data_IF_524835747853
#
_entry.id   IF_524835747853
#
_cell.length_a   1.000
_cell.length_b   1.000
_cell.length_c   1.000
_cell.angle_alpha   90.00
_cell.angle_beta   90.00
_cell.angle_gamma   90.00
#
_symmetry.space_group_name_H-M   'P 1'
#
loop_
_entity.id
_entity.type
_entity.pdbx_description
1 polymer ?
#
# COMPACT_ATOMS: atom_id res chain seq x y z
N UNK A 1 1.19 14.73 9.36
CA UNK A 1 1.97 13.55 9.39
C UNK A 1 2.79 13.05 8.15
N UNK A 2 2.92 13.22 7.30
CA UNK A 2 3.76 13.03 6.08
C UNK A 2 3.83 14.57 5.18
N UNK A 3 5.24 14.87 4.64
CA UNK A 3 5.13 15.77 3.79
C UNK A 3 4.43 15.79 2.65
N UNK A 4 4.54 14.82 2.22
CA UNK A 4 4.33 14.22 1.03
C UNK A 4 2.88 13.20 1.03
N UNK A 5 2.08 13.13 0.07
CA UNK A 5 0.87 12.83 0.09
C UNK A 5 -0.19 13.58 -0.86
N UNK A 6 -1.36 12.82 -0.91
CA UNK A 6 -2.53 13.80 -1.55
C UNK A 6 -2.92 14.44 -0.87
N UNK A 7 -3.11 16.01 -0.85
CA UNK A 7 -3.43 17.08 0.26
C UNK A 7 -4.98 16.51 0.09
N UNK A 8 -5.45 17.31 1.73
CA UNK A 8 -7.13 16.29 1.18
C UNK A 8 -7.84 17.65 0.80
N UNK A 9 -8.90 17.44 0.00
CA UNK A 9 -9.57 18.15 -0.49
C UNK A 9 -10.41 19.00 -0.11
N UNK A 10 -10.76 19.49 0.95
CA UNK A 10 -11.02 20.55 1.71
C UNK A 10 -10.48 21.82 1.59
N UNK A 11 -11.45 22.75 1.72
CA UNK A 11 -11.12 24.05 1.55
C UNK A 11 -12.34 24.90 3.07
N UNK A 12 -11.35 25.89 3.23
CA UNK A 12 -12.10 26.44 4.26
C UNK A 12 -12.21 28.11 3.89
N UNK A 13 -13.43 28.51 4.42
CA UNK A 13 -13.57 29.95 3.91
C UNK A 13 -13.28 30.54 5.62
N UNK A 14 -12.24 31.65 5.72
CA UNK A 14 -11.62 32.18 6.57
C UNK A 14 -12.79 32.98 7.50
N UNK A 15 -13.87 33.39 6.31
CA UNK A 15 -14.97 34.46 7.13
C UNK A 15 -15.90 33.73 7.78
N UNK A 16 -16.20 32.65 7.68
CA UNK A 16 -17.44 31.68 7.88
C UNK A 16 -16.58 30.55 9.02
N UNK A 17 -15.36 30.23 8.96
CA UNK A 17 -15.06 28.69 9.00
C UNK A 17 -16.10 27.59 8.65
N UNK A 18 -16.65 28.04 7.23
CA UNK A 18 -17.24 26.88 6.43
C UNK A 18 -16.19 25.70 5.53
N UNK A 19 -16.83 24.57 5.53
CA UNK A 19 -15.88 23.56 5.20
C UNK A 19 -16.40 23.23 3.52
N UNK A 20 -15.97 23.35 2.76
CA UNK A 20 -16.21 22.75 0.90
C UNK A 20 -15.30 21.53 0.32
N UNK A 21 -15.81 20.21 0.42
CA UNK A 21 -15.06 19.31 -0.07
C UNK A 21 -15.20 19.73 -1.72
N UNK A 22 -13.95 19.74 -2.58
CA UNK A 22 -14.16 19.84 -3.85
C UNK A 22 -12.78 19.45 -4.84
N UNK A 23 -12.69 19.03 -6.00
CA UNK A 23 -11.96 18.62 -6.90
C UNK A 23 -10.98 19.34 -6.60
N UNK A 24 -11.31 20.68 -6.75
CA UNK A 24 -10.49 21.64 -7.12
C UNK A 24 -11.06 22.70 -6.77
N UNK A 25 -9.96 24.00 -5.99
CA UNK A 25 -10.05 24.69 -5.57
C UNK A 25 -11.55 25.98 -5.73
N UNK A 26 -12.62 26.19 -4.51
CA UNK A 26 -13.86 26.61 -5.63
C UNK A 26 -13.39 28.21 -5.86
N UNK A 27 -14.33 28.68 -6.66
CA UNK A 27 -13.76 29.89 -6.90
C UNK A 27 -14.25 31.04 -5.81
N UNK A 28 -15.54 30.64 -5.04
CA UNK A 28 -16.00 31.41 -4.47
C UNK A 28 -16.42 30.43 -3.29
N UNK A 29 -16.92 30.84 -1.68
CA UNK A 29 -17.87 30.50 -0.49
C UNK A 29 -19.47 30.18 -1.09
N UNK A 30 -19.83 28.86 -0.82
CA UNK A 30 -20.95 28.63 -1.35
C UNK A 30 -21.76 29.67 -0.71
N UNK A 31 -21.59 30.10 0.52
CA UNK A 31 -22.37 30.63 1.30
C UNK A 31 -22.01 32.36 1.80
N UNK A 32 -21.24 32.95 1.90
CA UNK A 32 -21.00 34.35 2.11
C UNK A 32 -20.18 34.50 0.39
N UNK A 33 -19.86 33.94 -0.42
CA UNK A 33 -19.41 34.24 -1.63
C UNK A 33 -17.91 35.00 -1.52
N UNK A 34 -17.17 35.12 -0.74
CA UNK A 34 -15.76 35.21 -0.56
C UNK A 34 -14.84 34.28 -1.75
N UNK A 35 -14.06 35.21 -1.94
CA UNK A 35 -13.11 34.44 -3.24
C UNK A 35 -11.87 33.97 -2.41
N UNK A 36 -12.12 34.28 -1.15
CA UNK A 36 -10.85 33.18 -0.48
C UNK A 36 -11.12 32.11 0.45
N UNK A 37 -10.58 30.65 -0.34
CA UNK A 37 -10.54 29.68 0.16
C UNK A 37 -9.24 29.20 0.13
N UNK A 38 -9.11 28.57 1.57
CA UNK A 38 -7.86 28.27 1.93
C UNK A 38 -7.88 26.45 1.62
N UNK A 39 -7.32 25.98 0.74
CA UNK A 39 -6.91 24.38 1.60
C UNK A 39 -6.75 23.53 2.48
N UNK A 40 -6.81 22.61 3.04
CA UNK A 40 -6.51 22.11 4.18
C UNK A 40 -5.07 21.93 3.75
N UNK A 41 -4.22 22.17 5.10
CA UNK A 41 -2.64 22.34 4.76
C UNK A 41 -2.05 20.70 4.90
N UNK A 42 -3.09 19.35 5.49
CA UNK A 42 -2.54 18.24 5.52
C UNK A 42 -2.40 17.38 4.49
N UNK A 43 -2.40 16.17 4.62
CA UNK A 43 -2.05 15.20 3.60
C UNK A 43 -2.53 14.12 4.09
N UNK A 44 -3.12 13.41 2.94
CA UNK A 44 -3.90 12.30 3.51
C UNK A 44 -2.45 10.78 3.73
N UNK A 45 -2.62 9.94 4.67
CA UNK A 45 -2.01 8.84 4.80
C UNK A 45 -1.61 7.93 4.00
N UNK A 46 -0.70 7.58 3.55
CA UNK A 46 0.32 6.80 2.21
C UNK A 46 -0.90 5.38 2.29
N UNK A 47 -1.66 5.04 3.84
CA UNK A 47 -2.48 3.86 3.33
C UNK A 47 -3.76 3.87 2.88
N UNK A 48 -4.25 5.40 2.99
CA UNK A 48 -5.37 5.77 2.13
C UNK A 48 -5.39 5.51 0.66
N UNK A 49 -4.50 5.57 0.01
CA UNK A 49 -4.00 5.60 -1.90
C UNK A 49 -3.86 3.81 -1.80
N UNK A 50 -3.10 3.56 -0.98
CA UNK A 50 -2.43 1.94 -1.04
C UNK A 50 -3.89 0.99 -0.76
N UNK A 51 -5.09 1.24 -0.40
CA UNK A 51 -6.35 0.57 0.08
C UNK A 51 -6.88 0.50 -1.80
N UNK A 52 -6.52 1.64 -2.06
CA UNK A 52 -7.26 1.67 -3.68
C UNK A 52 -6.60 0.50 -4.47
N UNK A 53 -5.40 0.09 -4.22
CA UNK A 53 -4.56 -0.28 -5.11
C UNK A 53 -5.65 -1.76 -6.12
N UNK A 54 -6.35 -2.77 -5.53
CA UNK A 54 -7.07 -3.29 -6.20
C UNK A 54 -7.91 -2.71 -7.65
N UNK A 55 -8.53 -1.94 -7.19
CA UNK A 55 -9.02 -1.51 -8.69
C UNK A 55 -8.40 -0.03 -9.22
N UNK A 56 -7.91 0.89 -8.47
CA UNK A 56 -7.33 2.32 -9.08
C UNK A 56 -6.39 1.65 -10.14
N UNK A 57 -5.81 0.76 -9.84
CA UNK A 57 -4.50 0.26 -11.07
C UNK A 57 -5.31 -0.15 -12.54
N UNK A 58 -6.37 -0.93 -12.28
CA UNK A 58 -7.17 -1.15 -13.44
C UNK A 58 -8.13 -0.19 -14.10
N UNK A 59 -8.21 1.06 -13.49
CA UNK A 59 -8.53 2.13 -14.49
C UNK A 59 -9.46 2.91 -13.29
N UNK A 60 -10.06 2.45 -12.33
CA UNK A 60 -11.02 3.20 -11.43
C UNK A 60 -10.75 4.89 -11.06
N UNK A 61 -12.03 5.71 -11.42
CA UNK A 61 -12.98 5.22 -11.61
C UNK A 61 -13.52 5.02 -13.02
N UNK A 62 -13.04 4.90 -14.05
CA UNK A 62 -13.79 4.87 -15.14
C UNK A 62 -13.92 3.39 -15.14
N UNK A 63 -14.99 2.84 -15.95
CA UNK A 63 -15.17 1.37 -16.21
C UNK A 63 -13.83 1.21 -17.45
N UNK A 64 -13.36 -0.09 -17.64
CA UNK A 64 -12.66 -0.23 -18.06
C UNK A 64 -12.68 -1.59 -18.44
N UNK A 65 -12.03 -2.34 -19.21
CA UNK A 65 -12.28 -4.01 -19.82
C UNK A 65 -11.08 -4.87 -19.00
N UNK A 66 -10.15 -3.72 -18.24
CA UNK A 66 -9.37 -4.71 -17.27
C UNK A 66 -10.26 -4.68 -15.74
N UNK A 67 -10.68 -3.44 -15.45
CA UNK A 67 -11.43 -3.52 -14.60
C UNK A 67 -12.51 -4.64 -14.23
N UNK A 68 -13.13 -4.94 -15.16
CA UNK A 68 -14.30 -5.59 -15.61
C UNK A 68 -14.29 -6.97 -15.34
N UNK A 69 -12.59 -7.29 -16.10
CA UNK A 69 -11.88 -8.73 -16.21
C UNK A 69 -11.52 -9.42 -14.63
N UNK A 70 -10.13 -8.12 -14.24
CA UNK A 70 -9.44 -8.81 -13.05
C UNK A 70 -9.84 -8.39 -12.05
N UNK A 71 -11.18 -7.48 -11.85
CA UNK A 71 -11.72 -7.35 -9.96
C UNK A 71 -12.87 -8.25 -10.45
N UNK A 72 -12.99 -8.96 -9.05
CA UNK A 72 -12.18 -9.12 -7.83
C UNK A 72 -11.02 -10.09 -8.27
N UNK A 73 -9.97 -9.91 -7.50
CA UNK A 73 -8.76 -11.33 -8.16
C UNK A 73 -8.97 -11.78 -7.23
N UNK A 74 -8.09 -13.05 -7.13
CA UNK A 74 -8.36 -14.29 -6.79
C UNK A 74 -7.53 -14.53 -5.68
N UNK A 75 -6.44 -14.85 -5.75
CA UNK A 75 -5.29 -13.98 -4.39
C UNK A 75 -4.38 -13.09 -4.74
N UNK A 76 -4.68 -12.68 -3.06
CA UNK A 76 -3.98 -11.46 -2.41
C UNK A 76 -2.59 -12.23 -1.86
N UNK A 77 -1.34 -12.18 -2.19
CA UNK A 77 -0.52 -12.48 -0.99
C UNK A 77 0.65 -11.07 -0.65
N UNK A 78 0.92 -11.22 0.88
CA UNK A 78 1.26 -10.15 1.66
C UNK A 78 2.18 -10.90 2.61
N UNK A 79 3.05 -10.29 3.23
CA UNK A 79 3.44 -10.31 4.77
C UNK A 79 2.28 -10.08 5.78
N UNK A 80 2.31 -11.28 6.77
CA UNK A 80 1.11 -10.86 8.02
C UNK A 80 1.11 -9.32 9.08
N UNK A 81 2.50 -8.72 8.86
CA UNK A 81 2.47 -7.25 9.12
C UNK A 81 1.72 -6.48 9.37
N UNK A 82 1.09 -6.20 7.72
CA UNK A 82 0.72 -5.29 7.08
C UNK A 82 -1.25 -5.69 7.06
N UNK A 83 -1.16 -6.70 7.76
CA UNK A 83 -3.07 -6.76 7.65
C UNK A 83 -3.69 -5.92 7.94
N UNK A 84 -3.84 -4.88 8.79
CA UNK A 84 -4.52 -4.42 9.75
C UNK A 84 -4.05 -3.20 8.33
N UNK A 85 -2.69 -2.39 8.22
CA UNK A 85 -2.45 -1.13 7.43
C UNK A 85 -3.16 -1.21 6.21
N UNK A 86 -2.74 -2.68 5.68
CA UNK A 86 -3.29 -2.86 3.46
C UNK A 86 -4.75 -3.44 3.52
N UNK A 87 -4.40 -5.12 4.20
CA UNK A 87 -5.50 -5.80 3.61
C UNK A 87 -6.76 -5.63 4.46
N UNK A 88 -7.72 -5.12 5.29
CA UNK A 88 -8.22 -4.31 5.95
C UNK A 88 -8.79 -3.63 5.08
N UNK A 89 -7.84 -2.54 4.98
CA UNK A 89 -8.41 -0.86 4.20
C UNK A 89 -8.18 -1.32 3.02
N UNK A 90 -8.28 -2.02 2.43
CA UNK A 90 -8.31 -2.54 0.60
C UNK A 90 -9.61 -3.21 1.10
N UNK A 91 -9.87 -4.08 2.29
CA UNK A 91 -11.59 -4.57 1.96
C UNK A 91 -12.51 -4.19 2.02
N UNK A 92 -12.39 -2.94 3.07
CA UNK A 92 -13.68 -1.98 3.14
C UNK A 92 -13.26 -1.06 2.09
N UNK A 93 -12.36 -0.67 1.47
CA UNK A 93 -12.86 0.38 0.30
C UNK A 93 -12.99 -0.35 -0.59
N UNK A 94 -12.59 -1.49 -1.09
CA UNK A 94 -13.45 -2.72 -1.96
C UNK A 94 -15.20 -2.50 -1.71
N UNK A 95 -15.60 -2.78 -0.54
CA UNK A 95 -16.82 -2.39 -0.54
C UNK A 95 -17.71 -0.87 -0.65
N UNK A 96 -16.97 -0.61 0.00
CA UNK A 96 -17.46 0.59 -0.19
C UNK A 96 -17.69 1.66 -1.87
N UNK A 97 -16.36 1.47 -2.86
CA UNK A 97 -16.40 2.27 -3.80
C UNK A 97 -16.68 1.17 -4.82
N UNK A 98 -16.50 -0.41 -4.49
CA UNK A 98 -16.97 -1.57 -5.80
C UNK A 98 -18.03 -2.21 -5.25
N UNK A 99 -18.86 -2.28 -4.17
CA UNK A 99 -19.63 -3.01 -3.80
C UNK A 99 -19.26 -4.62 -3.50
N UNK A 100 -18.10 -4.64 -3.65
CA UNK A 100 -17.80 -6.60 -3.19
C UNK A 100 -16.22 -6.56 -2.91
N UNK A 101 -16.05 -8.02 -2.16
CA UNK A 101 -14.53 -8.07 -1.62
C UNK A 101 -13.76 -7.79 -2.56
N UNK A 102 -12.34 -7.22 -2.54
CA UNK A 102 -11.58 -6.77 -3.64
C UNK A 102 -10.91 -8.39 -4.01
N UNK A 103 -10.67 -9.06 -3.27
CA UNK A 103 -10.12 -10.65 -3.32
C UNK A 103 -10.91 -11.72 -2.86
N UNK A 104 -10.75 -13.15 -3.36
CA UNK A 104 -11.42 -14.03 -2.52
C UNK A 104 -10.34 -14.89 -1.44
N UNK A 105 -9.00 -14.71 -1.94
CA UNK A 105 -8.04 -15.23 -0.94
C UNK A 105 -7.12 -14.72 -0.43
N UNK A 106 -6.53 -14.71 0.69
CA UNK A 106 -5.20 -13.27 1.22
C UNK A 106 -4.34 -14.90 1.67
N UNK A 107 -3.28 -15.01 0.95
CA UNK A 107 -2.07 -15.92 1.78
C UNK A 107 -1.05 -14.86 2.36
N UNK A 108 -0.78 -15.11 3.18
CA UNK A 108 0.29 -14.84 4.64
C UNK A 108 1.38 -15.68 4.23
N UNK A 109 2.53 -14.44 4.10
CA UNK A 109 4.09 -15.39 4.01
C UNK A 109 4.66 -15.28 5.51
N UNK A 110 5.68 -15.17 5.86
CA UNK A 110 6.77 -14.78 7.13
C UNK A 110 7.41 -14.00 6.05
N UNK A 111 8.07 -13.18 7.30
CA UNK A 111 8.82 -12.08 6.70
C UNK A 111 10.88 -12.57 6.80
N UNK A 112 11.14 -12.04 5.77
CA UNK A 112 12.79 -12.63 6.05
C UNK A 112 13.12 -11.80 6.72
N UNK A 113 14.09 -12.03 8.03
CA UNK A 113 14.53 -11.64 8.89
C UNK A 113 16.24 -11.76 8.86
N UNK A 114 17.27 -10.87 9.06
CA UNK A 114 18.61 -11.12 9.40
C UNK A 114 18.98 -12.38 10.08
N UNK A 115 20.20 -12.64 10.20
CA UNK A 115 20.80 -13.84 10.80
C UNK A 115 20.45 -14.08 12.48
N UNK A 116 20.02 -12.93 12.84
CA UNK A 116 20.07 -12.73 14.43
C UNK A 116 18.37 -12.57 14.43
N UNK A 117 17.74 -12.91 13.76
CA UNK A 117 15.97 -12.86 13.75
C UNK A 117 15.59 -11.44 14.16
N UNK A 118 16.35 -10.46 13.82
CA UNK A 118 15.83 -9.10 13.91
C UNK A 118 14.81 -8.63 12.71
N UNK A 119 13.94 -8.05 12.50
CA UNK A 119 13.22 -7.73 11.39
C UNK A 119 14.31 -6.46 10.32
N UNK A 120 14.49 -6.77 9.34
CA UNK A 120 15.30 -6.17 8.10
C UNK A 120 15.05 -4.84 8.08
N UNK A 121 15.50 -3.50 8.30
CA UNK A 121 14.78 -2.47 8.15
C UNK A 121 16.13 -0.99 7.55
N UNK A 122 16.01 0.09 6.76
CA UNK A 122 16.76 0.61 6.69
C UNK A 122 17.60 1.32 7.58
N UNK A 123 17.04 2.04 8.55
CA UNK A 123 17.85 2.58 9.85
C UNK A 123 18.39 1.59 10.75
N UNK A 124 18.34 0.06 10.77
CA UNK A 124 19.20 -0.67 11.34
C UNK A 124 20.73 -1.07 10.40
N UNK A 125 20.35 -0.70 9.11
CA UNK A 125 21.74 -0.99 8.04
C UNK A 125 21.67 -3.01 8.03
N UNK A 126 20.33 -3.39 8.57
CA UNK A 126 21.02 -4.95 8.26
C UNK A 126 20.05 -5.64 7.18
N UNK A 127 19.82 -5.08 6.19
CA UNK A 127 19.06 -5.34 4.95
C UNK A 127 20.07 -6.00 3.77
N UNK A 128 19.65 -6.88 3.36
CA UNK A 128 20.54 -7.77 1.96
C UNK A 128 20.05 -6.98 0.84
N UNK A 129 20.96 -7.04 0.56
CA UNK A 129 20.96 -6.26 -1.11
C UNK A 129 20.52 -7.61 -1.96
N UNK A 130 19.34 -8.02 -2.31
CA UNK A 130 19.26 -9.40 -3.45
C UNK A 130 20.15 -9.13 -4.44
N UNK A 131 20.25 -7.76 -5.49
CA UNK A 131 21.18 -8.28 -6.16
C UNK A 131 22.80 -8.31 -6.03
N UNK A 132 23.13 -7.88 -4.94
CA UNK A 132 24.73 -8.24 -4.66
C UNK A 132 24.96 -10.04 -4.40
N UNK A 133 23.02 -10.72 -3.84
CA UNK A 133 23.85 -11.97 -3.12
C UNK A 133 23.62 -12.70 -5.31
N UNK A 134 22.32 -12.07 -5.99
CA UNK A 134 21.99 -12.91 -7.51
C UNK A 134 23.94 -12.44 -7.94
N UNK A 135 24.27 -11.80 -7.96
CA UNK A 135 25.97 -11.48 -8.54
C UNK A 135 26.77 -12.64 -8.13
N UNK A 136 26.43 -13.05 -6.51
CA UNK A 136 27.22 -13.85 -6.23
C UNK A 136 27.50 -15.14 -6.03
N UNK A 137 25.62 -15.76 -6.27
CA UNK A 137 25.28 -16.76 -6.03
C UNK A 137 24.43 -17.30 -7.63
N UNK A 138 23.75 -16.54 -7.66
CA UNK A 138 22.72 -16.53 -9.21
C UNK A 138 21.53 -16.12 -8.62
N UNK A 139 20.57 -15.91 -9.41
CA UNK A 139 19.04 -15.47 -9.09
C UNK A 139 18.51 -16.74 -8.81
N UNK A 140 18.35 -18.58 -9.62
CA UNK A 140 18.15 -19.24 -8.94
C UNK A 140 18.43 -19.66 -7.94
N UNK A 141 19.44 -19.64 -7.33
CA UNK A 141 19.75 -19.98 -6.07
C UNK A 141 19.30 -19.25 -4.90
N UNK A 142 19.11 -17.82 -4.85
CA UNK A 142 18.33 -16.88 -4.61
C UNK A 142 16.91 -16.92 -4.51
N UNK A 143 16.23 -17.41 -5.30
CA UNK A 143 14.62 -17.71 -5.43
C UNK A 143 14.61 -19.16 -4.94
N UNK A 144 15.10 -20.36 -5.14
CA UNK A 144 15.41 -21.22 -4.49
C UNK A 144 15.12 -21.41 -2.83
N UNK A 145 15.90 -21.08 -2.39
CA UNK A 145 16.20 -20.29 -0.56
C UNK A 145 15.03 -19.76 -0.31
N UNK A 146 14.49 -19.12 -0.94
CA UNK A 146 13.08 -18.20 -0.55
C UNK A 146 11.83 -19.04 -0.82
N UNK A 147 11.97 -20.09 -1.22
CA UNK A 147 10.72 -20.81 -1.55
C UNK A 147 10.86 -21.75 -0.56
N UNK A 148 11.89 -22.63 -0.17
CA UNK A 148 12.73 -23.59 0.04
C UNK A 148 12.32 -23.32 1.90
N UNK A 149 13.20 -22.02 2.14
CA UNK A 149 13.13 -21.53 3.41
C UNK A 149 11.88 -21.17 4.15
N UNK A 150 10.78 -21.29 3.57
CA UNK A 150 9.81 -20.46 3.95
C UNK A 150 8.60 -21.55 4.20
N UNK A 151 8.07 -21.28 5.45
CA UNK A 151 7.09 -22.27 5.77
C UNK A 151 5.59 -20.47 5.93
N UNK A 152 4.40 -21.39 5.52
CA UNK A 152 3.15 -20.36 5.71
C UNK A 152 3.22 -20.05 7.33
N UNK A 153 3.14 -18.80 7.47
CA UNK A 153 2.55 -18.09 8.76
C UNK A 153 4.00 -18.27 9.68
N UNK A 154 5.14 -19.02 8.96
CA UNK A 154 6.51 -18.46 10.08
C UNK A 154 7.69 -17.84 9.49
N UNK A 155 8.26 -16.91 10.62
CA UNK A 155 9.28 -16.09 9.79
C UNK A 155 10.74 -16.79 9.27
N UNK A 156 11.33 -16.13 8.33
CA UNK A 156 12.38 -17.41 7.71
C UNK A 156 13.96 -16.32 8.43
N UNK A 157 14.68 -16.67 8.71
CA UNK A 157 16.29 -16.39 9.33
C UNK A 157 16.79 -16.70 8.12
N UNK A 158 17.75 -15.57 7.64
CA UNK A 158 18.34 -15.89 6.09
C UNK A 158 19.67 -15.60 6.29
N UNK A 159 20.44 -16.66 6.20
CA UNK A 159 21.83 -16.85 6.30
C UNK A 159 22.39 -16.94 4.73
N UNK A 160 23.60 -16.30 4.50
CA UNK A 160 23.99 -16.57 3.18
C UNK A 160 25.07 -17.88 2.91
N UNK A 161 25.02 -18.90 3.95
CA UNK A 161 25.36 -20.35 4.03
C UNK A 161 23.77 -21.23 3.31
N UNK A 162 22.70 -20.72 3.36
CA UNK A 162 21.68 -21.60 3.19
C UNK A 162 21.81 -21.15 1.70
N UNK A 163 22.30 -20.40 1.02
CA UNK A 163 22.53 -20.78 -0.85
C UNK A 163 23.82 -21.99 -1.05
N UNK A 164 24.05 -22.33 -0.43
CA UNK A 164 24.78 -23.09 -0.74
C UNK A 164 24.44 -24.54 -0.87
N UNK A 165 23.08 -24.82 -0.39
CA UNK A 165 22.79 -26.14 -0.95
C UNK A 165 22.46 -26.67 -2.05
#
# INVERSE_FOLDING_TARGET
QLWWGHRIPAYYCPDRGEMVVAKSAPQKCPKCGCDHMEQDPDTLDTWFSSALWPFSTLGWPKKTEDLDYFFPTDVLVTGYDIIFFWVIRMIFSGYEQMGKAPFHTVLFHGLVRDSQGRKMSKSLGNGIDPLEVIDKYGADALRLTLITGNAPGNDMRFYLSLIHI
#
